data_IF_111981054236
#
_entry.id   IF_111981054236
#
_cell.length_a   1.000
_cell.length_b   1.000
_cell.length_c   1.000
_cell.angle_alpha   90.00
_cell.angle_beta   90.00
_cell.angle_gamma   90.00
#
_symmetry.space_group_name_H-M   'P 1'
#
loop_
_entity.id
_entity.type
_entity.pdbx_description
1 polymer ?
#
# COMPACT_ATOMS: atom_id res chain seq x y z
N UNK A 1 8.77 3.78 1.83
CA UNK A 1 8.63 4.94 1.42
C UNK A 1 7.90 5.58 2.37
N UNK A 2 8.60 6.85 3.37
CA UNK A 2 7.89 7.26 4.63
C UNK A 2 7.11 8.52 4.67
N UNK A 3 5.57 8.12 4.62
CA UNK A 3 4.54 9.47 4.16
C UNK A 3 4.52 10.98 4.40
N UNK A 4 5.80 10.87 5.71
CA UNK A 4 6.17 11.77 6.40
C UNK A 4 6.19 13.39 6.02
N UNK A 5 7.41 12.63 4.73
CA UNK A 5 8.06 13.38 4.00
C UNK A 5 7.30 14.03 2.68
N UNK A 6 5.95 14.10 2.73
CA UNK A 6 4.66 14.78 1.83
C UNK A 6 4.02 15.26 2.96
N UNK A 7 3.36 15.09 4.52
CA UNK A 7 2.26 15.42 5.06
C UNK A 7 2.81 14.94 6.33
N UNK A 8 1.86 15.87 6.93
CA UNK A 8 1.72 15.80 8.78
C UNK A 8 0.93 14.58 8.82
N UNK A 9 1.13 13.87 9.69
CA UNK A 9 0.62 12.34 10.08
C UNK A 9 0.34 12.47 11.58
N UNK A 10 -0.83 11.51 12.12
CA UNK A 10 -0.92 11.46 13.14
C UNK A 10 0.12 10.76 13.94
N UNK A 11 0.39 10.62 15.15
CA UNK A 11 1.61 9.86 15.39
C UNK A 11 0.93 9.47 16.22
N UNK A 12 -0.52 8.80 16.91
CA UNK A 12 -1.28 7.42 17.08
C UNK A 12 -1.70 6.81 15.36
N UNK A 13 -1.92 7.04 14.94
CA UNK A 13 -2.55 6.36 13.83
C UNK A 13 -1.88 6.29 12.03
N UNK A 14 -1.03 7.20 12.24
CA UNK A 14 -0.61 7.74 10.95
C UNK A 14 -0.72 7.87 9.91
N UNK A 15 -2.59 8.75 9.82
CA UNK A 15 -2.99 9.38 9.31
C UNK A 15 -3.43 10.63 9.21
N UNK A 16 -3.60 11.57 8.33
CA UNK A 16 -3.38 12.72 8.06
C UNK A 16 -4.32 13.78 9.35
N UNK A 17 -2.94 14.43 9.61
CA UNK A 17 -3.48 15.14 10.78
C UNK A 17 -3.00 16.93 10.74
N UNK A 18 -4.16 17.23 10.73
CA UNK A 18 -4.53 18.80 10.27
C UNK A 18 -4.43 19.71 11.84
N UNK A 19 -4.14 18.90 12.98
CA UNK A 19 -3.94 19.58 13.79
C UNK A 19 -2.44 19.08 14.63
N UNK A 20 -1.70 20.10 15.45
CA UNK A 20 -0.42 19.55 15.99
C UNK A 20 -0.62 19.84 17.86
N UNK A 21 -0.01 19.09 18.37
CA UNK A 21 0.28 19.87 19.76
C UNK A 21 0.42 21.25 20.21
N UNK A 22 0.07 21.86 21.11
CA UNK A 22 -0.33 23.61 21.05
C UNK A 22 1.00 23.89 21.71
N UNK A 23 1.41 22.71 22.59
CA UNK A 23 2.85 23.16 23.46
C UNK A 23 4.00 23.07 22.84
N UNK A 24 4.18 22.56 22.21
CA UNK A 24 5.73 22.52 21.61
C UNK A 24 5.42 22.16 20.40
N UNK A 25 4.18 22.02 19.40
CA UNK A 25 4.14 22.14 17.74
C UNK A 25 4.88 21.07 17.29
N UNK A 26 5.47 20.55 18.10
CA UNK A 26 6.32 18.75 17.07
C UNK A 26 5.10 17.61 16.42
N UNK A 27 4.51 17.51 17.90
CA UNK A 27 3.08 15.97 17.60
C UNK A 27 2.14 15.98 16.92
N UNK A 28 1.81 16.26 15.48
CA UNK A 28 0.68 15.84 15.04
C UNK A 28 -0.14 15.30 15.25
N UNK A 29 -1.74 15.19 15.28
CA UNK A 29 -2.92 14.43 15.31
C UNK A 29 -3.88 14.67 14.62
N UNK A 30 -4.52 13.88 14.13
CA UNK A 30 -6.10 13.51 13.50
C UNK A 30 -7.14 14.07 13.91
N UNK A 31 -6.76 14.26 15.42
CA UNK A 31 -7.96 14.21 16.63
C UNK A 31 -7.69 14.84 17.98
N UNK A 32 -8.54 15.24 18.92
CA UNK A 32 -8.21 15.56 20.30
C UNK A 32 -7.82 14.41 20.80
N UNK A 33 -8.75 13.20 20.46
CA UNK A 33 -8.60 12.08 21.12
C UNK A 33 -7.18 10.76 20.82
N UNK A 34 -6.74 11.36 19.86
CA UNK A 34 -5.14 10.54 20.14
C UNK A 34 -4.47 11.95 20.30
N UNK A 35 -4.76 13.10 20.42
CA UNK A 35 -3.63 13.63 21.09
C UNK A 35 -3.64 13.13 22.60
N UNK A 36 -4.71 13.04 23.38
CA UNK A 36 -5.12 12.68 25.06
C UNK A 36 -4.06 11.09 24.83
N UNK A 37 -4.32 10.43 24.11
CA UNK A 37 -3.97 9.20 24.12
C UNK A 37 -2.41 9.37 24.07
N UNK A 38 -1.76 9.69 23.06
CA UNK A 38 -0.28 10.19 22.86
C UNK A 38 0.42 10.77 24.49
N UNK A 39 -0.48 11.99 24.70
CA UNK A 39 -0.11 12.38 26.28
C UNK A 39 0.18 11.58 27.43
N UNK A 40 -0.74 10.47 27.70
CA UNK A 40 -1.13 9.59 28.67
C UNK A 40 -0.33 8.49 28.51
N UNK A 41 0.20 8.30 26.91
CA UNK A 41 1.58 7.47 26.80
C UNK A 41 3.00 8.10 26.99
N UNK A 42 3.10 8.98 27.77
CA UNK A 42 4.50 10.07 27.49
C UNK A 42 4.53 10.93 26.98
N UNK A 43 4.08 11.48 26.32
CA UNK A 43 4.33 12.68 25.35
C UNK A 43 4.37 13.81 26.61
N UNK A 44 3.28 13.97 27.37
CA UNK A 44 3.44 14.80 28.52
C UNK A 44 5.05 15.43 29.58
N UNK A 45 5.60 13.78 29.58
CA UNK A 45 7.16 13.99 29.97
C UNK A 45 8.21 14.56 28.40
N UNK A 46 7.73 14.33 27.79
CA UNK A 46 8.93 14.62 26.53
C UNK A 46 8.46 16.01 25.72
N UNK A 47 6.88 16.31 26.23
CA UNK A 47 6.98 17.69 25.04
C UNK A 47 7.52 18.83 25.80
N UNK A 48 8.24 19.25 26.39
CA UNK A 48 8.83 20.31 27.24
C UNK A 48 10.03 19.95 25.67
N UNK A 49 10.88 18.81 25.93
CA UNK A 49 12.03 18.64 25.77
C UNK A 49 11.77 18.69 23.77
N UNK A 50 10.47 18.82 23.26
CA UNK A 50 10.37 18.66 22.13
C UNK A 50 9.95 20.05 21.56
N UNK A 51 9.36 21.04 22.49
CA UNK A 51 9.32 22.05 22.21
C UNK A 51 10.45 23.25 22.11
N UNK A 52 11.97 22.38 22.79
CA UNK A 52 13.19 22.97 22.52
C UNK A 52 13.79 22.55 21.49
N UNK A 53 13.84 21.63 21.07
CA UNK A 53 14.09 21.17 19.42
C UNK A 53 13.59 21.77 18.26
N UNK A 54 12.30 21.89 18.89
CA UNK A 54 11.42 23.02 17.91
C UNK A 54 12.25 23.97 17.31
N UNK A 55 11.90 24.35 18.71
CA UNK A 55 12.41 26.21 18.94
C UNK A 55 14.11 26.27 18.31
N UNK A 56 15.00 25.34 18.64
CA UNK A 56 16.74 25.33 17.63
C UNK A 56 16.33 24.84 16.07
N UNK A 57 15.65 24.51 15.40
CA UNK A 57 15.14 23.90 14.12
C UNK A 57 14.43 25.10 13.71
N UNK A 58 13.55 25.96 14.58
CA UNK A 58 13.35 26.56 13.66
C UNK A 58 13.99 28.34 13.57
N UNK A 59 15.19 27.91 14.66
CA UNK A 59 15.78 28.91 14.52
C UNK A 59 17.17 28.71 13.66
N UNK A 60 17.66 27.70 13.46
CA UNK A 60 18.45 26.95 12.44
C UNK A 60 17.67 27.31 11.12
N UNK A 61 16.39 27.17 10.91
CA UNK A 61 15.73 27.24 9.42
C UNK A 61 16.18 28.79 8.89
N UNK A 62 16.04 29.70 9.80
CA UNK A 62 16.33 31.25 9.42
C UNK A 62 17.62 31.39 8.89
N UNK A 63 18.31 30.88 9.68
CA UNK A 63 20.22 30.75 9.36
C UNK A 63 20.83 29.49 8.52
N UNK A 64 20.20 30.02 7.21
CA UNK A 64 20.59 29.03 5.97
C UNK A 64 21.84 29.25 5.86
N UNK A 65 22.96 28.11 6.67
CA UNK A 65 24.34 28.36 5.86
C UNK A 65 25.01 27.11 6.64
N UNK A 66 24.36 26.03 6.28
CA UNK A 66 25.18 24.72 6.52
C UNK A 66 25.47 23.35 7.60
N UNK A 67 24.81 22.91 8.38
CA UNK A 67 24.73 21.35 8.75
C UNK A 67 25.59 21.64 10.06
N UNK A 68 25.79 20.18 10.63
CA UNK A 68 25.56 19.20 10.88
C UNK A 68 24.51 17.91 10.93
N UNK A 69 24.27 17.45 10.42
CA UNK A 69 23.70 15.55 10.97
C UNK A 69 24.01 15.21 12.71
N UNK A 70 23.31 15.00 13.34
CA UNK A 70 23.49 14.16 14.55
C UNK A 70 22.38 14.41 15.57
N UNK A 71 21.29 13.68 15.98
CA UNK A 71 21.31 12.33 16.15
C UNK A 71 20.15 11.27 15.50
N UNK A 72 20.68 9.88 15.48
CA UNK A 72 20.02 9.09 14.89
C UNK A 72 19.56 8.30 15.80
N UNK A 73 20.04 7.80 17.06
CA UNK A 73 20.07 7.14 17.74
C UNK A 73 19.01 6.92 19.30
N UNK A 74 18.94 8.03 19.28
CA UNK A 74 18.23 9.08 20.19
C UNK A 74 16.16 9.01 19.94
N UNK A 75 15.89 9.03 19.05
CA UNK A 75 14.79 9.20 18.02
C UNK A 75 14.28 7.89 18.13
N UNK A 76 14.48 6.98 17.63
CA UNK A 76 13.97 5.26 17.82
C UNK A 76 13.26 5.00 19.38
N UNK A 77 13.94 5.34 20.63
CA UNK A 77 13.95 4.73 21.40
C UNK A 77 12.87 5.35 22.05
N UNK A 78 11.94 6.42 21.50
CA UNK A 78 10.61 7.27 21.85
C UNK A 78 9.86 6.53 21.39
N UNK A 79 9.78 6.04 19.86
CA UNK A 79 9.14 5.25 19.20
C UNK A 79 8.65 3.87 19.85
N UNK A 80 9.53 3.05 20.76
CA UNK A 80 9.67 1.86 20.95
C UNK A 80 8.82 1.40 22.02
N UNK A 81 8.12 2.32 22.71
CA UNK A 81 6.77 2.25 23.61
C UNK A 81 5.20 2.60 23.10
N UNK A 82 5.83 2.88 22.10
CA UNK A 82 4.53 3.58 21.16
C UNK A 82 4.11 2.46 20.19
N UNK A 83 5.31 1.52 19.19
CA UNK A 83 4.70 1.06 18.29
C UNK A 83 3.84 -0.27 18.92
N UNK A 84 3.08 -0.62 17.93
CA UNK A 84 2.39 -1.64 17.67
C UNK A 84 3.22 -3.08 18.15
N UNK A 85 2.66 -3.91 18.82
CA UNK A 85 3.15 -5.65 18.99
C UNK A 85 3.55 -5.69 17.18
N UNK A 86 5.11 -5.89 17.23
CA UNK A 86 5.66 -6.71 16.31
C UNK A 86 4.81 -8.07 15.96
N UNK A 87 4.45 -8.62 14.99
CA UNK A 87 4.32 -10.17 14.55
C UNK A 87 4.50 -10.36 13.44
N UNK A 88 5.21 -11.75 13.47
CA UNK A 88 5.75 -12.35 12.04
C UNK A 88 5.16 -13.30 11.25
N UNK A 89 4.89 -12.64 10.14
CA UNK A 89 3.98 -13.65 8.96
C UNK A 89 4.53 -15.10 8.84
N UNK A 90 3.52 -15.84 9.42
CA UNK A 90 4.00 -17.23 9.30
C UNK A 90 3.05 -17.54 7.93
N UNK A 91 4.17 -17.55 6.62
CA UNK A 91 3.41 -18.60 5.78
C UNK A 91 3.32 -19.91 5.67
N UNK A 92 2.49 -20.56 5.93
CA UNK A 92 2.19 -21.81 5.80
C UNK A 92 2.19 -22.38 4.07
N UNK A 93 2.75 -23.58 4.16
CA UNK A 93 2.30 -23.85 2.62
C UNK A 93 1.57 -24.11 2.61
N UNK A 94 0.67 -23.46 1.66
CA UNK A 94 -0.70 -24.31 1.13
C UNK A 94 -0.56 -25.52 0.34
N UNK A 95 -1.24 -26.73 0.83
CA UNK A 95 -1.16 -28.01 0.63
C UNK A 95 -1.19 -28.08 -0.76
N UNK A 96 -0.17 -28.66 -1.06
CA UNK A 96 -0.32 -29.02 -2.77
C UNK A 96 -1.63 -29.82 -2.87
N UNK A 97 -2.54 -29.21 -4.15
CA UNK A 97 -3.46 -29.95 -4.37
C UNK A 97 -3.47 -31.22 -5.43
N UNK A 98 -3.61 -31.63 -4.50
CA UNK A 98 -4.00 -33.85 -5.24
C UNK A 98 -4.05 -33.32 -6.65
N UNK A 99 -5.02 -32.10 -6.93
CA UNK A 99 -5.67 -32.21 -8.45
C UNK A 99 -4.75 -30.93 -9.16
N UNK A 100 -4.03 -31.10 -9.32
CA UNK A 100 -2.93 -29.89 -10.12
C UNK A 100 -2.92 -31.02 -11.21
N UNK A 101 -3.88 -31.32 -11.56
CA UNK A 101 -3.80 -32.31 -13.55
C UNK A 101 -3.06 -31.31 -14.28
N UNK A 102 -1.85 -31.12 -14.07
CA UNK A 102 -0.81 -31.08 -15.04
C UNK A 102 -0.82 -31.71 -16.43
N UNK A 103 -2.00 -31.48 -17.07
CA UNK A 103 -1.99 -31.69 -18.33
C UNK A 103 -1.42 -30.34 -19.11
N UNK A 104 -1.11 -29.42 -18.87
CA UNK A 104 0.08 -28.50 -19.90
C UNK A 104 1.08 -29.26 -20.28
N UNK A 105 0.65 -29.99 -21.57
CA UNK A 105 1.73 -30.52 -22.60
C UNK A 105 2.43 -28.77 -22.78
N UNK A 106 3.53 -28.98 -22.23
CA UNK A 106 4.52 -27.70 -22.45
C UNK A 106 5.07 -27.90 -23.25
N UNK A 107 4.51 -27.77 -25.00
CA UNK A 107 5.52 -27.99 -26.36
C UNK A 107 5.15 -26.72 -27.06
N UNK A 108 3.73 -25.80 -26.82
CA UNK A 108 3.48 -24.77 -27.65
C UNK A 108 2.80 -23.82 -27.27
N UNK A 109 3.97 -22.96 -25.90
CA UNK A 109 3.88 -21.63 -25.78
C UNK A 109 4.48 -20.45 -26.10
N UNK A 110 5.59 -20.83 -26.72
CA UNK A 110 6.41 -19.62 -27.23
C UNK A 110 5.99 -19.44 -28.57
N UNK A 111 5.11 -20.20 -29.56
CA UNK A 111 4.33 -20.00 -30.25
C UNK A 111 3.61 -19.00 -30.87
N UNK A 112 2.69 -19.33 -30.02
CA UNK A 112 1.30 -18.37 -29.79
C UNK A 112 1.78 -16.82 -28.95
N UNK A 113 2.76 -16.70 -27.85
CA UNK A 113 3.48 -15.35 -28.08
C UNK A 113 3.60 -14.71 -28.96
N UNK A 114 4.53 -15.22 -29.48
CA UNK A 114 5.03 -14.84 -30.89
C UNK A 114 4.55 -14.20 -31.77
N UNK A 115 3.14 -14.69 -32.24
CA UNK A 115 2.06 -14.50 -33.00
C UNK A 115 1.74 -13.48 -32.76
N UNK A 116 1.20 -13.66 -31.59
CA UNK A 116 0.68 -12.30 -30.71
C UNK A 116 1.56 -11.00 -30.85
N UNK A 117 2.17 -10.89 -30.84
CA UNK A 117 3.41 -9.85 -30.82
C UNK A 117 3.74 -9.45 -32.38
N UNK A 118 3.27 -10.35 -33.04
CA UNK A 118 3.77 -9.97 -34.60
C UNK A 118 2.66 -9.16 -34.79
N UNK A 119 1.50 -9.78 -34.68
CA UNK A 119 -0.05 -9.04 -34.69
C UNK A 119 -0.37 -7.45 -34.45
N UNK A 120 0.58 -7.46 -33.21
CA UNK A 120 0.17 -6.58 -32.47
C UNK A 120 1.04 -5.22 -33.03
N UNK A 121 2.31 -5.87 -33.38
CA UNK A 121 3.35 -4.65 -34.40
C UNK A 121 2.54 -4.24 -35.24
N UNK A 122 2.04 -5.35 -36.38
CA UNK A 122 1.13 -4.87 -37.64
C UNK A 122 0.07 -3.67 -36.95
N UNK A 123 -0.84 -4.07 -35.95
CA UNK A 123 -1.71 -3.19 -35.70
C UNK A 123 -0.77 -1.57 -35.13
N UNK A 124 0.39 -1.73 -34.45
CA UNK A 124 0.68 -0.68 -34.07
C UNK A 124 1.29 0.49 -35.68
N UNK A 125 1.97 -0.27 -37.04
CA UNK A 125 1.80 -0.03 -38.16
C UNK A 125 0.70 0.78 -38.38
N UNK A 126 -0.18 -0.03 -38.93
CA UNK A 126 -1.86 0.64 -38.97
C UNK A 126 -1.97 1.64 -38.28
N UNK A 127 -1.74 1.93 -36.95
CA UNK A 127 -1.89 3.41 -35.93
C UNK A 127 -3.57 2.96 -35.46
N UNK A 128 -3.93 1.38 -35.78
CA UNK A 128 -5.06 0.80 -35.47
C UNK A 128 -5.25 0.20 -33.47
N UNK A 129 -4.10 0.43 -33.15
CA UNK A 129 -3.34 -0.03 -31.72
C UNK A 129 -3.74 1.39 -31.38
N UNK A 130 -4.72 0.44 -30.26
CA UNK A 130 -5.25 1.64 -28.97
C UNK A 130 -6.89 2.29 -29.31
N UNK A 131 -7.61 2.07 -30.85
CA UNK A 131 -8.39 2.72 -31.03
C UNK A 131 -9.72 1.81 -30.84
N UNK A 132 -10.40 1.88 -29.66
CA UNK A 132 -11.43 1.00 -29.79
C UNK A 132 -12.63 1.58 -29.98
N UNK A 133 -12.41 2.25 -30.92
CA UNK A 133 -13.81 3.24 -31.58
C UNK A 133 -14.50 2.72 -32.49
N UNK A 134 -14.40 1.39 -32.97
CA UNK A 134 -15.20 0.51 -34.00
C UNK A 134 -15.75 -0.51 -33.26
N UNK A 135 -16.25 -1.14 -32.06
CA UNK A 135 -16.66 -2.02 -31.39
C UNK A 135 -18.29 -1.81 -31.16
N UNK A 136 -18.90 -2.74 -31.67
CA UNK A 136 -20.51 -2.69 -31.63
C UNK A 136 -21.01 -2.76 -30.26
N UNK A 137 -21.58 -1.77 -29.66
CA UNK A 137 -21.91 -2.36 -28.26
C UNK A 137 -22.46 -3.80 -27.89
N UNK A 138 -23.10 -3.83 -28.91
CA UNK A 138 -23.71 -5.75 -28.70
C UNK A 138 -22.57 -6.70 -28.45
N UNK A 139 -21.23 -6.39 -29.52
CA UNK A 139 -20.29 -7.33 -29.20
C UNK A 139 -19.67 -6.84 -27.64
N UNK A 140 -19.57 -5.90 -27.52
CA UNK A 140 -18.86 -5.66 -25.90
C UNK A 140 -20.04 -6.13 -24.93
N UNK A 141 -21.32 -6.26 -25.24
CA UNK A 141 -22.48 -6.68 -23.97
C UNK A 141 -22.14 -8.32 -23.82
N UNK A 142 -22.14 -8.71 -25.53
CA UNK A 142 -21.63 -10.72 -25.42
C UNK A 142 -20.75 -10.89 -24.66
N UNK A 143 -19.33 -10.42 -24.98
CA UNK A 143 -18.41 -10.38 -24.41
C UNK A 143 -18.53 -10.36 -22.63
N UNK A 144 -18.85 -9.64 -22.29
CA UNK A 144 -19.36 -9.31 -20.81
C UNK A 144 -20.44 -10.37 -19.94
N UNK A 145 -21.29 -10.68 -20.92
CA UNK A 145 -22.06 -11.74 -20.58
C UNK A 145 -21.63 -12.84 -20.39
N UNK A 146 -20.44 -13.36 -21.71
CA UNK A 146 -19.77 -14.79 -21.28
C UNK A 146 -19.43 -15.02 -19.94
N UNK A 147 -19.37 -15.77 -19.38
CA UNK A 147 -19.16 -16.52 -18.22
C UNK A 147 -17.68 -17.22 -18.37
N UNK A 148 -17.49 -17.50 -19.44
CA UNK A 148 -16.41 -18.44 -19.66
C UNK A 148 -14.84 -18.19 -19.33
N UNK A 149 -14.56 -17.75 -18.67
CA UNK A 149 -13.20 -17.91 -18.18
C UNK A 149 -12.89 -18.59 -16.83
N UNK A 150 -12.00 -19.17 -17.34
CA UNK A 150 -11.62 -20.39 -16.90
C UNK A 150 -10.69 -20.32 -15.72
N UNK A 151 -10.04 -19.05 -16.16
CA UNK A 151 -9.11 -18.96 -14.95
C UNK A 151 -9.90 -18.58 -14.14
N UNK A 152 -10.19 -17.51 -14.13
CA UNK A 152 -11.98 -17.31 -12.98
C UNK A 152 -12.57 -18.37 -12.45
N UNK A 153 -12.97 -19.33 -13.44
CA UNK A 153 -13.63 -20.55 -12.49
C UNK A 153 -12.72 -21.41 -12.10
N UNK A 154 -11.46 -21.52 -12.42
CA UNK A 154 -10.72 -22.24 -11.25
C UNK A 154 -10.53 -20.98 -10.62
N UNK A 155 -10.09 -19.91 -10.30
CA UNK A 155 -10.47 -19.56 -9.27
C UNK A 155 -11.44 -19.41 -8.16
N UNK A 156 -13.03 -19.54 -8.84
CA UNK A 156 -13.75 -19.73 -8.07
C UNK A 156 -14.14 -20.63 -7.27
N UNK A 157 -13.71 -22.41 -7.69
CA UNK A 157 -13.58 -23.38 -7.17
C UNK A 157 -12.60 -23.56 -6.31
N UNK A 158 -11.58 -22.90 -6.66
CA UNK A 158 -10.22 -22.70 -5.31
C UNK A 158 -10.40 -21.71 -4.17
N UNK A 159 -11.26 -20.93 -4.04
CA UNK A 159 -11.77 -20.27 -3.05
C UNK A 159 -13.20 -20.76 -2.60
N UNK A 160 -13.66 -21.87 -3.04
CA UNK A 160 -14.50 -21.89 -2.39
C UNK A 160 -14.34 -22.98 -1.33
N UNK A 161 -13.41 -24.15 -1.18
CA UNK A 161 -12.22 -24.42 -0.90
C UNK A 161 -12.38 -24.18 1.01
N UNK A 162 -11.72 -22.57 0.88
CA UNK A 162 -11.49 -21.87 1.82
C UNK A 162 -12.07 -20.48 2.07
N UNK A 163 -13.43 -20.20 1.67
CA UNK A 163 -14.04 -19.14 1.72
C UNK A 163 -13.73 -18.11 2.30
N UNK A 164 -13.83 -18.24 3.60
CA UNK A 164 -12.75 -17.32 4.43
C UNK A 164 -11.87 -16.50 4.75
N UNK A 165 -10.62 -17.20 4.06
CA UNK A 165 -9.55 -16.91 3.34
C UNK A 165 -9.29 -15.35 2.67
N UNK A 166 -10.84 -15.42 1.75
CA UNK A 166 -11.31 -14.04 1.09
C UNK A 166 -11.73 -12.91 1.95
N UNK A 167 -11.36 -12.02 2.01
CA UNK A 167 -12.75 -11.18 3.02
C UNK A 167 -13.54 -10.38 2.19
N UNK A 168 -14.83 -10.86 1.78
CA UNK A 168 -15.87 -10.21 1.48
C UNK A 168 -16.91 -9.08 1.93
N UNK A 169 -16.97 -8.16 1.54
CA UNK A 169 -17.67 -6.88 2.40
C UNK A 169 -19.24 -7.40 1.98
N UNK A 170 -19.83 -7.58 3.16
CA UNK A 170 -20.91 -7.55 3.37
C UNK A 170 -22.13 -6.52 2.75
N UNK A 171 -22.54 -6.44 1.35
CA UNK A 171 -23.40 -5.87 0.97
C UNK A 171 -24.44 -5.80 1.89
#
# INVERSE_FOLDING_TARGET
MNVSYWTKVCRVCNIKAPSHCKKCQQANYCCRRHQIVDWKAGHDKLCAKLADLGLKERIEAKNKSKGPKKDEEEEEEIYKGFLFPEYEIESEDEPADEDCDSNDDDEDDGKKEKEEMEKLKKMMVEKKAGCLQDVEDKQLEEAAKEDDDEAFTAFKERIKRRPAQILRQEI
#
